data_IF_760990431316
#
_entry.id   IF_760990431316
#
_cell.length_a   1.000
_cell.length_b   1.000
_cell.length_c   1.000
_cell.angle_alpha   90.00
_cell.angle_beta   90.00
_cell.angle_gamma   90.00
#
_symmetry.space_group_name_H-M   'P 1'
#
loop_
_entity.id
_entity.type
_entity.pdbx_description
1 polymer ?
#
# COMPACT_ATOMS: atom_id res chain seq x y z
N UNK A 1 -8.90 -28.62 12.55
CA UNK A 1 -9.67 -27.32 12.90
C UNK A 1 -8.84 -26.17 12.35
N UNK A 2 -7.46 -26.35 12.97
CA UNK A 2 -6.58 -25.06 12.79
C UNK A 2 -6.24 -24.41 11.16
N UNK A 3 -6.65 -25.34 10.53
CA UNK A 3 -6.69 -25.29 8.85
C UNK A 3 -7.53 -24.20 8.02
N UNK A 4 -8.38 -23.75 8.74
CA UNK A 4 -9.62 -22.35 8.66
C UNK A 4 -9.13 -21.18 9.21
N UNK A 5 -8.25 -21.62 10.11
CA UNK A 5 -8.31 -19.91 10.66
C UNK A 5 -7.15 -18.92 9.83
N UNK A 6 -6.04 -19.41 9.59
CA UNK A 6 -4.85 -18.87 8.37
C UNK A 6 -5.56 -18.55 7.06
N UNK A 7 -6.66 -18.84 6.81
CA UNK A 7 -7.65 -18.77 5.03
C UNK A 7 -8.04 -17.75 5.94
N UNK A 8 -9.14 -17.47 6.74
CA UNK A 8 -10.00 -16.30 7.56
C UNK A 8 -9.06 -15.37 7.59
N UNK A 9 -7.65 -15.51 8.33
CA UNK A 9 -7.12 -14.28 8.51
C UNK A 9 -6.06 -14.00 6.88
N UNK A 10 -6.06 -14.30 6.15
CA UNK A 10 -5.31 -13.93 4.92
C UNK A 10 -6.60 -13.16 4.47
N UNK A 11 -8.17 -13.99 4.23
CA UNK A 11 -9.17 -13.39 3.96
C UNK A 11 -9.53 -11.88 4.02
N UNK A 12 -9.39 -11.58 5.31
CA UNK A 12 -9.63 -10.42 5.96
C UNK A 12 -8.33 -9.75 5.93
N UNK A 13 -7.09 -9.73 6.34
CA UNK A 13 -6.01 -8.88 5.70
C UNK A 13 -6.74 -8.74 4.27
N UNK A 14 -6.79 -9.52 3.09
CA UNK A 14 -6.89 -9.16 1.90
C UNK A 14 -8.29 -7.67 1.68
N UNK A 15 -9.20 -8.23 2.51
CA UNK A 15 -10.37 -6.80 2.88
C UNK A 15 -9.96 -5.90 3.21
N UNK A 16 -8.92 -5.93 3.67
CA UNK A 16 -8.82 -4.52 4.88
C UNK A 16 -7.71 -3.85 3.57
N UNK A 17 -6.99 -4.24 2.82
CA UNK A 17 -6.26 -3.99 1.67
C UNK A 17 -7.01 -3.22 0.81
N UNK A 18 -7.79 -3.71 0.41
CA UNK A 18 -9.12 -3.74 -0.63
C UNK A 18 -9.51 -2.35 -0.42
N UNK A 19 -10.34 -2.09 1.08
CA UNK A 19 -10.91 -0.91 1.00
C UNK A 19 -9.78 -0.10 1.43
N UNK A 20 -8.44 -0.05 1.72
CA UNK A 20 -7.67 0.81 1.80
C UNK A 20 -7.04 1.59 0.41
N UNK A 21 -7.06 0.20 -0.26
CA UNK A 21 -6.75 0.65 -2.13
C UNK A 21 -8.07 1.84 -2.18
N UNK A 22 -9.13 1.56 -2.27
CA UNK A 22 -10.46 2.16 -2.12
C UNK A 22 -10.51 3.44 -1.32
N UNK A 23 -9.35 3.56 -0.56
CA UNK A 23 -9.17 5.33 0.13
C UNK A 23 -9.91 5.26 0.86
N UNK A 24 -10.40 4.38 1.73
CA UNK A 24 -10.94 4.40 3.03
C UNK A 24 -10.17 4.99 4.30
N UNK A 25 -11.05 6.16 5.38
CA UNK A 25 -10.96 6.92 6.26
C UNK A 25 -9.49 5.76 6.74
N UNK A 26 -8.84 5.90 7.74
CA UNK A 26 -8.28 5.48 8.66
C UNK A 26 -8.56 4.78 9.81
N UNK A 27 -9.99 5.73 10.25
CA UNK A 27 -10.79 5.63 11.53
C UNK A 27 -11.22 4.14 10.50
N UNK A 28 -11.62 3.76 9.75
CA UNK A 28 -12.44 2.60 9.35
C UNK A 28 -11.74 1.11 8.98
N UNK A 29 -10.05 1.85 8.64
CA UNK A 29 -9.20 0.82 8.28
C UNK A 29 -8.67 0.54 9.71
N UNK A 30 -8.55 1.49 10.75
CA UNK A 30 -8.10 1.11 12.42
C UNK A 30 -9.38 0.50 13.27
N UNK A 31 -10.57 0.25 12.54
CA UNK A 31 -11.69 -0.55 13.43
C UNK A 31 -11.81 -1.93 12.71
N UNK A 32 -11.25 -2.26 11.49
CA UNK A 32 -11.43 -3.55 10.81
C UNK A 32 -9.54 -4.08 11.02
N UNK A 33 -8.78 -3.51 11.32
CA UNK A 33 -6.96 -3.75 11.54
C UNK A 33 -7.02 -3.90 13.14
N UNK A 34 -8.25 -3.13 13.91
CA UNK A 34 -8.61 -4.00 15.44
C UNK A 34 -8.73 -5.26 15.44
N UNK A 35 -10.23 -5.58 14.88
CA UNK A 35 -11.19 -6.41 14.52
C UNK A 35 -9.57 -8.44 13.99
N UNK A 36 -9.07 -7.57 13.19
CA UNK A 36 -7.79 -8.24 12.59
C UNK A 36 -6.73 -8.71 13.25
N UNK A 37 -6.28 -7.59 14.23
CA UNK A 37 -5.16 -8.09 15.18
C UNK A 37 -6.10 -8.97 16.26
N UNK A 38 -7.14 -8.46 16.97
CA UNK A 38 -8.13 -9.67 17.93
C UNK A 38 -8.24 -11.24 17.53
N UNK A 39 -8.53 -11.39 16.26
CA UNK A 39 -8.71 -12.41 15.61
C UNK A 39 -7.22 -13.22 15.44
N UNK A 40 -5.84 -12.93 15.05
CA UNK A 40 -4.60 -13.35 15.21
C UNK A 40 -4.20 -13.41 16.29
N UNK A 41 -4.92 -12.82 17.55
CA UNK A 41 -4.34 -13.23 18.48
C UNK A 41 -4.92 -14.73 19.18
N UNK A 42 -6.28 -14.72 18.90
CA UNK A 42 -7.09 -15.84 19.35
C UNK A 42 -6.87 -17.11 18.72
N UNK A 43 -6.09 -16.94 16.72
CA UNK A 43 -5.49 -17.90 16.81
C UNK A 43 -4.32 -18.59 16.95
N UNK A 44 -3.22 -17.58 17.36
CA UNK A 44 -2.21 -17.80 17.77
C UNK A 44 -2.29 -18.74 19.10
N UNK A 45 -2.94 -18.10 20.06
CA UNK A 45 -3.05 -18.70 21.30
C UNK A 45 -3.25 -20.45 21.02
N UNK A 46 -4.53 -20.27 20.30
CA UNK A 46 -4.72 -21.64 19.57
C UNK A 46 -3.37 -22.80 19.30
N UNK A 47 -2.66 -21.85 18.26
CA UNK A 47 -1.73 -22.85 17.53
C UNK A 47 -0.29 -23.02 18.76
N UNK A 48 0.10 -22.28 19.46
CA UNK A 48 0.66 -21.95 20.78
C UNK A 48 0.22 -23.33 21.40
N UNK A 49 -0.76 -23.53 21.73
CA UNK A 49 -1.41 -24.68 22.64
C UNK A 49 -1.65 -26.22 21.85
N UNK A 50 -1.34 -25.85 20.53
CA UNK A 50 -1.04 -27.18 19.78
C UNK A 50 0.21 -27.51 19.36
N UNK A 51 1.16 -26.58 19.60
CA UNK A 51 2.55 -26.84 19.61
C UNK A 51 3.27 -27.04 21.12
N UNK A 52 2.76 -28.09 22.01
CA UNK A 52 2.70 -28.25 23.66
C UNK A 52 4.03 -28.97 23.17
N UNK A 53 4.46 -29.96 22.09
CA UNK A 53 5.31 -31.18 21.76
C UNK A 53 6.17 -30.70 21.29
N UNK A 54 6.61 -29.26 20.71
CA UNK A 54 7.92 -28.65 19.49
C UNK A 54 8.87 -28.57 20.66
N UNK A 55 9.46 -28.00 19.62
CA UNK A 55 10.99 -27.80 20.83
C UNK A 55 11.39 -26.32 21.06
N UNK A 56 11.99 -25.99 22.41
CA UNK A 56 11.90 -25.11 22.92
C UNK A 56 12.50 -23.52 22.03
N UNK A 57 13.39 -24.27 20.69
CA UNK A 57 13.51 -23.20 19.73
C UNK A 57 12.73 -23.32 18.91
N UNK A 58 12.20 -24.13 18.44
CA UNK A 58 11.02 -23.59 17.29
C UNK A 58 9.90 -22.82 17.80
N UNK A 59 9.15 -22.94 19.45
CA UNK A 59 8.50 -22.21 19.97
C UNK A 59 9.04 -20.90 20.08
N UNK A 60 10.21 -20.18 20.47
CA UNK A 60 10.49 -19.35 20.75
C UNK A 60 10.74 -18.74 19.09
N UNK A 61 11.04 -19.02 18.21
CA UNK A 61 11.32 -18.60 16.87
C UNK A 61 9.93 -18.09 16.35
N UNK A 62 9.16 -19.11 16.34
CA UNK A 62 7.74 -19.30 16.08
C UNK A 62 6.63 -17.58 17.09
N UNK A 63 7.03 -17.61 18.56
CA UNK A 63 6.71 -16.63 19.37
C UNK A 63 6.94 -15.15 18.95
N UNK A 64 8.54 -15.03 18.60
CA UNK A 64 9.06 -14.14 18.04
C UNK A 64 9.04 -13.48 16.75
N UNK A 65 8.03 -14.17 15.82
CA UNK A 65 7.82 -13.61 14.52
C UNK A 65 5.95 -13.38 14.82
N UNK A 66 5.37 -13.78 15.53
CA UNK A 66 4.45 -13.54 16.01
C UNK A 66 3.84 -12.35 16.95
N UNK A 67 4.90 -11.63 17.74
CA UNK A 67 5.22 -10.86 18.22
C UNK A 67 5.37 -9.79 17.41
N UNK A 68 6.56 -9.82 16.41
CA UNK A 68 6.99 -8.85 15.42
C UNK A 68 5.97 -8.48 14.74
N UNK A 69 5.23 -9.41 14.50
CA UNK A 69 3.56 -9.27 13.60
C UNK A 69 2.67 -8.60 14.17
N UNK A 70 2.63 -8.73 15.31
CA UNK A 70 1.72 -8.03 16.31
C UNK A 70 2.23 -6.14 16.72
N UNK A 71 3.13 -6.08 16.75
CA UNK A 71 4.00 -4.94 17.32
C UNK A 71 4.05 -4.02 15.59
N UNK A 72 3.76 -4.16 14.52
CA UNK A 72 3.56 -3.85 13.38
C UNK A 72 2.18 -3.34 13.00
N UNK A 73 1.33 -4.08 13.68
CA UNK A 73 -0.14 -4.12 13.57
C UNK A 73 -0.30 -2.93 14.86
N UNK A 74 -0.25 -2.86 15.77
CA UNK A 74 -0.58 -2.11 17.20
C UNK A 74 0.03 -0.84 16.59
N UNK A 75 2.15 -0.76 15.87
CA UNK A 75 1.97 0.50 15.51
C UNK A 75 1.36 1.13 14.51
N UNK A 76 0.39 0.46 13.66
CA UNK A 76 -0.31 1.05 12.39
C UNK A 76 -1.65 1.33 13.05
N UNK A 77 -2.25 0.71 14.31
CA UNK A 77 -3.23 1.41 15.17
C UNK A 77 -2.85 2.48 15.59
N UNK A 78 -1.54 2.31 16.39
CA UNK A 78 -1.27 3.72 16.66
C UNK A 78 -1.07 4.90 15.62
N UNK A 79 -0.54 4.84 14.40
CA UNK A 79 -0.35 6.18 13.77
C UNK A 79 -1.88 6.87 13.25
N UNK A 80 -2.50 5.58 12.74
CA UNK A 80 -4.01 5.64 12.41
C UNK A 80 -4.93 7.00 13.93
N UNK A 81 -4.47 6.32 14.98
CA UNK A 81 -5.51 7.02 15.81
C UNK A 81 -4.78 8.54 15.79
N UNK A 82 -3.11 8.17 15.59
CA UNK A 82 -2.53 9.79 15.92
C UNK A 82 -2.86 10.53 14.62
N UNK A 83 -3.76 10.63 13.99
CA UNK A 83 -4.20 10.98 12.02
C UNK A 83 -2.91 11.23 11.19
N UNK A 84 -2.34 9.82 11.90
CA UNK A 84 -1.47 9.84 10.87
C UNK A 84 -1.32 8.56 9.29
N UNK A 85 -0.75 8.76 8.58
CA UNK A 85 -0.87 8.04 7.22
C UNK A 85 -1.07 6.79 7.16
N UNK A 86 -0.41 6.21 5.65
CA UNK A 86 -0.44 4.83 5.42
C UNK A 86 0.58 4.12 5.84
N UNK A 87 1.84 4.81 5.73
CA UNK A 87 2.82 4.75 5.49
C UNK A 87 3.84 3.59 6.36
N UNK A 88 3.44 3.11 7.88
CA UNK A 88 3.70 1.78 8.73
C UNK A 88 2.55 1.04 7.77
N UNK A 89 1.37 1.01 7.30
CA UNK A 89 0.32 -0.12 6.82
C UNK A 89 1.23 -0.90 5.91
N UNK A 90 1.88 -0.35 4.77
CA UNK A 90 2.36 -1.21 3.93
C UNK A 90 3.47 -2.59 4.18
N UNK A 91 4.44 -1.73 5.51
CA UNK A 91 5.60 -2.73 5.97
C UNK A 91 4.78 -3.86 6.86
N UNK A 92 3.88 -3.28 7.25
CA UNK A 92 2.77 -4.21 8.45
C UNK A 92 2.18 -5.33 7.12
N UNK A 93 1.26 -5.24 6.46
CA UNK A 93 0.71 -6.07 5.53
C UNK A 93 1.66 -6.77 4.81
N UNK A 94 2.51 -6.04 3.64
CA UNK A 94 3.72 -6.83 3.67
C UNK A 94 4.67 -8.14 4.20
N UNK A 95 4.57 -7.59 5.68
CA UNK A 95 5.38 -8.43 6.39
C UNK A 95 4.24 -9.71 7.66
N UNK A 96 2.49 -9.47 6.83
CA UNK A 96 1.37 -10.21 7.25
C UNK A 96 1.72 -11.38 6.41
N UNK A 97 1.86 -11.00 4.93
CA UNK A 97 1.60 -11.36 3.71
C UNK A 97 2.60 -12.62 4.00
N UNK A 98 3.87 -12.47 3.92
CA UNK A 98 4.84 -12.90 3.90
C UNK A 98 5.06 -13.91 5.18
N UNK A 99 4.32 -14.03 6.06
CA UNK A 99 4.28 -14.36 7.45
C UNK A 99 3.06 -15.77 7.00
N UNK A 100 2.40 -15.28 6.53
CA UNK A 100 0.95 -16.37 5.73
C UNK A 100 1.73 -17.16 5.27
N UNK A 101 2.21 -16.71 3.61
CA UNK A 101 2.70 -17.43 3.16
C UNK A 101 3.64 -18.41 3.40
N UNK A 102 4.42 -18.11 4.63
CA UNK A 102 5.89 -19.04 4.96
C UNK A 102 5.19 -19.96 5.55
N UNK A 103 4.25 -19.64 6.35
CA UNK A 103 3.40 -20.69 7.17
C UNK A 103 2.88 -22.12 6.36
N UNK A 104 1.89 -21.83 4.93
CA UNK A 104 1.66 -22.48 4.18
C UNK A 104 2.46 -23.46 3.75
N UNK A 105 3.65 -22.68 3.34
CA UNK A 105 4.78 -23.33 2.68
C UNK A 105 5.52 -24.71 3.57
N UNK A 106 5.34 -24.22 4.89
CA UNK A 106 5.93 -25.76 5.87
C UNK A 106 5.11 -26.99 6.00
N UNK A 107 3.56 -26.39 5.83
CA UNK A 107 3.09 -27.20 6.51
C UNK A 107 2.23 -28.03 5.28
N UNK A 108 3.05 -27.91 3.97
CA UNK A 108 2.35 -28.62 2.92
C UNK A 108 0.70 -28.24 2.49
N UNK A 109 0.23 -26.86 3.03
CA UNK A 109 -0.80 -26.81 2.53
C UNK A 109 -0.67 -26.39 1.08
N UNK A 110 -1.68 -26.78 0.34
CA UNK A 110 -1.27 -26.88 -1.22
C UNK A 110 -2.54 -25.58 -2.02
N UNK A 111 -3.26 -25.04 -0.97
CA UNK A 111 -4.37 -24.45 -0.92
C UNK A 111 -4.62 -22.71 -0.62
N UNK A 112 -3.53 -22.29 0.15
CA UNK A 112 -3.85 -20.70 0.67
C UNK A 112 -3.37 -20.14 -0.19
N UNK A 113 -3.87 -19.96 -1.46
CA UNK A 113 -3.53 -19.79 -2.84
C UNK A 113 -3.57 -17.91 -3.08
N UNK A 114 -2.57 -17.50 -2.33
CA UNK A 114 -2.10 -16.24 -2.46
C UNK A 114 -1.52 -15.79 -3.88
N UNK A 115 -1.97 -16.87 -4.83
CA UNK A 115 -1.23 -16.63 -6.25
C UNK A 115 -2.18 -17.47 -6.86
N UNK A 116 -3.67 -16.95 -7.23
CA UNK A 116 -4.18 -17.11 -8.77
C UNK A 116 -4.01 -17.81 -9.62
N UNK A 117 -5.38 -18.07 -9.96
CA UNK A 117 -5.91 -17.70 -11.48
C UNK A 117 -5.20 -16.45 -12.42
N UNK A 118 -4.15 -16.34 -12.49
CA UNK A 118 -3.71 -14.96 -12.53
C UNK A 118 -4.38 -14.82 -13.68
N UNK A 119 -3.97 -15.83 -14.70
CA UNK A 119 -4.60 -15.76 -16.31
C UNK A 119 -5.44 -14.71 -16.69
N UNK A 120 -6.76 -14.90 -16.09
CA UNK A 120 -8.11 -14.25 -16.32
C UNK A 120 -9.02 -13.62 -15.68
N UNK A 121 -8.27 -13.67 -14.16
CA UNK A 121 -9.15 -12.05 -13.21
C UNK A 121 -8.83 -11.01 -13.95
N UNK A 122 -10.56 -10.21 -14.19
CA UNK A 122 -10.12 -8.91 -14.37
C UNK A 122 -9.34 -8.52 -13.62
N UNK A 123 -8.37 -7.50 -14.15
CA UNK A 123 -7.77 -6.12 -13.19
C UNK A 123 -8.71 -5.28 -12.43
N UNK A 124 -8.69 -5.33 -11.56
CA UNK A 124 -9.69 -4.30 -11.03
C UNK A 124 -8.63 -3.32 -10.58
N UNK A 125 -9.28 -1.70 -10.32
CA UNK A 125 -8.53 -0.80 -10.43
C UNK A 125 -7.67 -0.88 -9.12
N UNK A 126 -6.23 -0.30 -9.45
CA UNK A 126 -5.57 -0.94 -8.00
C UNK A 126 -5.44 0.63 -6.95
N UNK A 127 -6.15 1.48 -7.48
CA UNK A 127 -6.94 2.86 -6.26
C UNK A 127 -8.19 3.41 -6.69
N UNK A 128 -9.22 3.54 -6.32
CA UNK A 128 -10.44 3.52 -5.85
C UNK A 128 -10.44 5.37 -5.45
N UNK A 129 -10.74 6.41 -6.27
CA UNK A 129 -11.15 7.58 -6.05
C UNK A 129 -11.96 7.69 -4.93
N UNK A 130 -12.35 8.12 -3.93
CA UNK A 130 -12.83 8.58 -2.51
C UNK A 130 -13.17 9.70 -1.84
N UNK A 131 -13.90 10.00 -0.80
CA UNK A 131 -13.96 11.56 -0.44
C UNK A 131 -13.13 11.82 0.15
N UNK A 132 -12.42 10.25 0.52
CA UNK A 132 -11.04 10.22 1.51
C UNK A 132 -9.63 10.75 0.98
N UNK A 133 -9.97 11.10 -0.61
CA UNK A 133 -8.58 11.06 -1.42
C UNK A 133 -8.68 12.88 -1.91
N UNK A 134 -9.73 13.32 -1.31
CA UNK A 134 -9.99 14.59 -1.78
C UNK A 134 -9.94 15.08 -0.62
N UNK A 135 -9.14 16.40 -1.69
CA UNK A 135 -8.83 17.61 -0.37
C UNK A 135 -9.54 18.60 -0.22
N UNK A 136 -10.79 18.44 -1.56
CA UNK A 136 -11.60 19.46 -1.23
C UNK A 136 -11.16 20.99 -2.12
N UNK A 137 -10.29 21.12 -2.86
CA UNK A 137 -9.50 21.76 -3.90
C UNK A 137 -9.81 21.46 -5.11
N UNK A 138 -10.61 21.53 -5.68
CA UNK A 138 -10.73 21.60 -7.56
C UNK A 138 -9.74 21.03 -7.88
N UNK A 139 -8.91 21.93 -8.16
CA UNK A 139 -7.59 21.96 -8.94
C UNK A 139 -6.71 20.50 -8.90
N UNK A 140 -6.36 20.62 -7.56
CA UNK A 140 -5.34 19.56 -6.95
C UNK A 140 -6.52 17.87 -6.62
N UNK A 141 -7.55 18.07 -7.07
CA UNK A 141 -8.49 17.02 -6.75
C UNK A 141 -8.15 16.19 -8.25
N UNK A 142 -8.67 17.17 -9.09
CA UNK A 142 -8.55 16.89 -10.61
C UNK A 142 -7.02 16.22 -11.22
N UNK A 143 -6.04 16.69 -10.44
CA UNK A 143 -4.44 16.66 -10.83
C UNK A 143 -4.23 15.09 -9.68
N UNK A 144 -4.41 15.06 -8.97
CA UNK A 144 -4.73 13.48 -8.01
C UNK A 144 -5.58 12.62 -8.53
N UNK A 145 -6.86 12.82 -9.41
CA UNK A 145 -7.74 11.74 -9.90
C UNK A 145 -6.61 11.34 -11.41
N UNK A 146 -6.37 12.29 -12.47
CA UNK A 146 -4.78 12.08 -13.41
C UNK A 146 -4.20 10.79 -13.05
N UNK A 147 -3.67 11.46 -12.03
CA UNK A 147 -2.12 10.54 -11.05
C UNK A 147 -2.80 9.21 -10.96
N UNK A 148 -3.93 8.86 -10.77
CA UNK A 148 -4.47 7.74 -9.89
C UNK A 148 -5.12 6.79 -11.11
N UNK A 149 -5.77 7.22 -12.26
CA UNK A 149 -5.93 6.76 -13.42
C UNK A 149 -4.92 6.37 -14.31
N UNK A 150 -3.81 7.18 -14.16
CA UNK A 150 -2.95 6.73 -15.07
C UNK A 150 -1.91 5.49 -13.99
N UNK A 151 -1.58 5.46 -12.76
CA UNK A 151 -1.47 4.58 -12.17
C UNK A 151 -2.43 3.12 -12.33
N UNK A 152 -3.65 3.19 -12.68
CA UNK A 152 -4.41 2.13 -12.49
C UNK A 152 -4.21 1.66 -13.78
N UNK A 153 -4.26 2.54 -15.07
CA UNK A 153 -3.67 2.33 -16.32
C UNK A 153 -2.56 1.49 -16.00
N UNK A 154 -1.25 1.95 -15.79
CA UNK A 154 -0.34 0.93 -15.53
C UNK A 154 -0.68 -0.38 -15.21
N UNK A 155 -1.27 -0.19 -13.76
CA UNK A 155 -1.69 -1.53 -12.91
C UNK A 155 -2.44 -2.93 -14.09
N UNK A 156 -3.08 -2.27 -15.13
CA UNK A 156 -3.92 -3.17 -16.20
C UNK A 156 -2.98 -3.54 -17.12
N UNK A 157 -2.11 -2.87 -17.53
CA UNK A 157 -0.80 -3.61 -18.60
C UNK A 157 -0.61 -5.21 -18.52
N UNK A 158 -1.28 -5.82 -19.46
CA UNK A 158 -0.92 -7.55 -19.84
C UNK A 158 0.74 -7.70 -18.91
N UNK A 159 0.81 -8.91 -18.57
CA UNK A 159 2.22 -9.88 -18.29
C UNK A 159 3.58 -9.28 -19.14
N UNK A 160 2.84 -9.56 -20.52
CA UNK A 160 3.47 -9.18 -21.90
C UNK A 160 2.81 -7.98 -22.71
N UNK A 161 3.22 -6.75 -21.96
CA UNK A 161 2.98 -5.62 -22.35
C UNK A 161 3.71 -5.14 -23.96
N UNK A 162 3.52 -4.53 -24.67
CA UNK A 162 4.71 -3.63 -25.57
C UNK A 162 5.32 -2.57 -24.62
N UNK A 163 6.38 -2.40 -25.33
CA UNK A 163 7.11 -1.38 -24.67
C UNK A 163 6.96 0.31 -25.09
N UNK A 164 6.28 -0.01 -26.00
CA UNK A 164 5.80 1.25 -26.24
C UNK A 164 4.67 1.84 -25.67
N UNK A 165 3.51 1.04 -25.19
CA UNK A 165 2.56 1.25 -24.74
C UNK A 165 2.97 1.83 -22.82
N UNK A 166 3.73 0.66 -22.33
CA UNK A 166 4.33 0.99 -20.87
C UNK A 166 5.27 2.34 -20.64
N UNK A 167 6.36 2.44 -22.00
CA UNK A 167 7.06 3.67 -22.14
C UNK A 167 6.13 5.06 -21.78
N UNK A 168 4.88 4.98 -23.07
CA UNK A 168 3.88 6.44 -22.50
C UNK A 168 3.49 6.85 -21.86
N UNK A 169 2.83 5.45 -21.34
CA UNK A 169 2.06 5.09 -19.57
C UNK A 169 2.87 5.91 -18.73
N UNK A 170 4.21 5.59 -18.72
CA UNK A 170 4.88 5.98 -17.45
C UNK A 170 5.48 7.81 -17.68
N UNK A 171 5.70 7.89 -19.00
CA UNK A 171 6.01 9.24 -19.53
C UNK A 171 5.27 10.00 -19.41
N UNK A 172 3.50 9.75 -19.37
CA UNK A 172 2.31 10.40 -18.77
C UNK A 172 2.03 10.83 -17.78
N UNK A 173 2.50 9.51 -16.79
CA UNK A 173 2.28 10.09 -15.31
C UNK A 173 3.21 10.82 -15.08
N UNK A 174 4.64 10.76 -15.13
CA UNK A 174 6.15 11.91 -15.01
C UNK A 174 5.43 13.13 -15.57
N UNK A 175 4.69 13.21 -16.74
CA UNK A 175 4.08 14.63 -16.98
C UNK A 175 3.49 15.07 -16.10
N UNK A 176 2.21 14.07 -15.92
CA UNK A 176 1.56 14.79 -14.99
C UNK A 176 2.00 15.38 -13.34
N UNK A 177 2.59 14.54 -13.34
CA UNK A 177 3.86 14.31 -11.61
C UNK A 177 4.02 15.97 -11.82
N UNK A 178 4.84 16.25 -12.58
CA UNK A 178 5.84 17.24 -12.32
C UNK A 178 4.84 18.87 -12.77
N UNK A 179 3.73 18.22 -13.40
CA UNK A 179 3.26 19.49 -13.65
C UNK A 179 1.97 20.02 -12.47
N UNK A 180 1.54 19.08 -11.48
CA UNK A 180 0.93 19.15 -10.52
C UNK A 180 1.62 19.42 -9.75
N UNK A 181 3.06 18.73 -9.12
CA UNK A 181 3.76 19.21 -8.02
C UNK A 181 4.36 20.85 -8.51
N UNK A 182 4.68 21.06 -9.54
CA UNK A 182 4.79 22.61 -9.95
C UNK A 182 4.22 23.56 -9.16
N UNK A 183 2.53 23.48 -9.65
CA UNK A 183 1.39 24.02 -9.43
C UNK A 183 1.12 23.85 -7.45
N UNK A 184 1.61 23.11 -6.97
CA UNK A 184 1.08 22.81 -5.43
C UNK A 184 2.82 23.52 -4.77
N UNK A 185 3.70 23.50 -5.66
CA UNK A 185 5.40 24.09 -5.18
C UNK A 185 4.90 25.53 -4.94
N UNK A 186 4.26 26.39 -5.88
CA UNK A 186 4.51 27.36 -6.46
C UNK A 186 3.23 27.67 -5.50
N UNK A 187 2.15 27.61 -4.74
CA UNK A 187 1.25 27.51 -3.79
C UNK A 187 2.10 27.50 -2.64
N UNK A 188 3.05 26.42 -1.92
CA UNK A 188 3.40 26.45 -0.54
C UNK A 188 4.75 27.56 -0.46
N UNK A 189 4.76 27.86 -2.39
CA UNK A 189 5.82 28.98 -1.87
C UNK A 189 6.04 30.09 -1.25
N UNK A 190 4.94 30.90 -0.87
CA UNK A 190 4.51 32.10 -0.07
C UNK A 190 4.29 31.29 1.48
N UNK A 191 4.00 30.22 1.70
CA UNK A 191 3.54 29.94 3.26
C UNK A 191 5.42 29.29 4.10
N UNK A 192 4.97 28.53 5.07
CA UNK A 192 6.08 27.56 5.50
C UNK A 192 6.97 27.36 4.54
N UNK A 193 8.07 27.69 4.69
CA UNK A 193 9.64 27.87 4.50
C UNK A 193 10.10 26.30 4.84
N UNK A 194 9.77 25.59 5.79
CA UNK A 194 10.37 24.29 5.87
C UNK A 194 9.22 23.18 5.92
N UNK A 195 8.25 23.23 6.02
CA UNK A 195 6.97 22.56 5.19
C UNK A 195 7.18 22.74 3.86
N UNK A 196 7.30 23.65 3.13
CA UNK A 196 6.83 23.96 1.71
C UNK A 196 8.78 22.90 1.16
N UNK A 197 9.60 22.83 2.25
CA UNK A 197 10.39 22.07 1.69
C UNK A 197 10.82 20.68 1.79
N UNK A 198 9.73 20.19 3.02
CA UNK A 198 9.69 18.49 3.10
C UNK A 198 8.86 18.49 2.13
N UNK A 199 7.92 18.96 1.69
CA UNK A 199 6.74 19.02 0.14
C UNK A 199 7.88 18.47 -0.59
N UNK A 200 8.77 19.59 -1.33
CA UNK A 200 9.28 19.60 -2.70
C UNK A 200 10.26 18.29 -2.46
N UNK A 201 10.97 18.05 -1.15
CA UNK A 201 11.81 16.81 -1.02
C UNK A 201 11.13 15.14 -1.87
N UNK A 202 9.80 15.24 -0.91
CA UNK A 202 9.00 14.05 -1.43
C UNK A 202 8.85 13.95 -3.26
N UNK A 203 8.21 15.39 -3.70
CA UNK A 203 8.13 16.08 -5.35
C UNK A 203 9.38 14.95 -5.79
N UNK A 204 10.53 15.47 -5.39
CA UNK A 204 11.83 15.09 -6.04
C UNK A 204 12.12 13.97 -5.75
N UNK A 205 11.71 13.37 -4.79
CA UNK A 205 12.02 11.89 -4.83
C UNK A 205 10.99 10.86 -5.89
N UNK A 206 10.00 11.16 -5.96
CA UNK A 206 9.31 10.21 -6.95
C UNK A 206 9.76 10.70 -8.20
N UNK A 207 9.71 11.72 -8.80
CA UNK A 207 9.99 12.18 -10.12
C UNK A 207 11.21 11.43 -10.77
N UNK A 208 12.71 11.48 -9.62
CA UNK A 208 13.76 10.54 -9.73
C UNK A 208 13.23 9.57 -9.86
N UNK A 209 12.52 8.94 -9.07
CA UNK A 209 12.26 7.19 -9.24
C UNK A 209 11.69 6.80 -10.62
N UNK A 210 10.61 7.65 -11.17
CA UNK A 210 10.12 7.97 -12.19
C UNK A 210 10.90 7.94 -13.34
N UNK A 211 11.77 8.97 -13.44
CA UNK A 211 13.02 9.41 -14.41
C UNK A 211 13.75 7.61 -14.62
N UNK A 212 14.09 7.09 -13.01
CA UNK A 212 14.90 5.60 -12.99
C UNK A 212 14.11 4.83 -13.51
N UNK A 213 12.85 4.67 -13.60
CA UNK A 213 12.36 3.31 -14.00
C UNK A 213 11.04 3.72 -15.40
N UNK A 214 11.34 5.04 -15.75
CA UNK A 214 11.21 5.06 -17.44
C UNK A 214 12.51 4.48 -17.86
N UNK A 215 13.97 4.91 -17.47
CA UNK A 215 14.98 3.96 -18.37
C UNK A 215 15.51 3.00 -18.03
N UNK A 216 15.14 1.98 -16.83
CA UNK A 216 15.36 0.57 -16.52
C UNK A 216 14.36 0.15 -17.59
N UNK A 217 12.75 0.60 -17.89
CA UNK A 217 12.00 -0.33 -18.73
C UNK A 217 12.45 0.12 -20.18
N UNK A 218 12.67 1.16 -20.51
CA UNK A 218 13.03 1.38 -21.77
C UNK A 218 14.72 0.32 -22.30
N UNK A 219 14.92 0.41 -20.93
CA UNK A 219 16.69 -0.65 -20.91
C UNK A 219 16.40 -1.67 -21.14
N UNK A 220 15.14 -2.58 -21.19
CA UNK A 220 14.74 -3.84 -20.77
C UNK A 220 15.56 -4.34 -19.11
N UNK A 221 15.71 -3.46 -18.46
CA UNK A 221 16.14 -4.20 -16.89
C UNK A 221 15.42 -4.04 -15.99
N UNK A 222 13.98 -3.49 -15.95
CA UNK A 222 12.93 -3.88 -15.51
C UNK A 222 11.78 -4.44 -16.04
N UNK A 223 10.88 -5.24 -15.61
CA UNK A 223 9.48 -5.10 -15.89
C UNK A 223 8.55 -4.23 -15.19
N UNK A 224 7.33 -4.21 -15.98
CA UNK A 224 6.70 -2.95 -14.79
C UNK A 224 5.65 -4.43 -14.06
N UNK A 225 6.10 -4.54 -13.33
CA UNK A 225 5.30 -5.91 -12.20
C UNK A 225 4.22 -5.09 -11.50
N UNK A 226 3.73 -5.85 -10.35
CA UNK A 226 2.55 -5.40 -9.68
C UNK A 226 2.98 -4.97 -9.00
N UNK A 227 4.29 -5.31 -8.15
CA UNK A 227 5.29 -4.42 -7.06
C UNK A 227 5.66 -3.03 -7.41
N UNK A 228 6.01 -2.60 -8.90
CA UNK A 228 6.20 -1.34 -9.30
C UNK A 228 4.87 -0.57 -9.32
N UNK A 229 3.93 -1.18 -9.66
CA UNK A 229 2.11 -0.29 -9.37
C UNK A 229 1.94 -0.15 -8.06
N UNK A 230 2.08 -1.49 -7.32
CA UNK A 230 1.63 -1.11 -5.69
C UNK A 230 2.59 -0.11 -5.17
N UNK A 231 3.82 0.11 -5.60
CA UNK A 231 4.67 1.08 -5.29
C UNK A 231 4.42 2.46 -5.39
N UNK A 232 3.76 2.67 -6.63
CA UNK A 232 3.22 4.02 -7.18
C UNK A 232 2.05 4.14 -6.44
N UNK A 233 0.97 3.53 -6.19
CA UNK A 233 0.14 3.41 -5.80
C UNK A 233 0.12 3.93 -3.84
N UNK A 234 1.20 3.42 -3.55
CA UNK A 234 1.60 3.27 -1.93
C UNK A 234 2.10 4.67 -2.11
N UNK A 235 2.90 5.09 -2.75
CA UNK A 235 3.70 6.70 -2.70
C UNK A 235 2.30 8.07 -2.73
N UNK A 236 1.59 7.50 -3.70
CA UNK A 236 0.89 8.94 -4.10
C UNK A 236 -0.32 8.94 -2.58
N UNK A 237 -0.97 7.70 -2.64
CA UNK A 237 -2.11 7.81 -1.34
C UNK A 237 -1.51 7.81 -0.04
N UNK A 238 -0.35 7.96 0.39
CA UNK A 238 0.45 8.59 1.78
C UNK A 238 0.88 9.73 1.68
N UNK A 239 0.92 10.38 0.12
CA UNK A 239 1.44 11.74 0.10
C UNK A 239 0.48 12.72 0.02
N UNK A 240 -0.77 12.49 -0.52
CA UNK A 240 -2.24 12.87 -0.22
C UNK A 240 -2.51 12.77 1.16
N UNK A 241 -2.30 12.10 1.83
CA UNK A 241 -3.34 11.88 3.01
C UNK A 241 -2.39 12.75 3.89
N UNK A 242 -1.26 12.39 3.90
CA UNK A 242 -0.26 13.22 5.21
C UNK A 242 0.87 14.49 4.98
N UNK A 243 0.59 14.32 3.57
CA UNK A 243 1.30 15.60 3.13
C UNK A 243 0.55 16.88 2.58
N UNK A 244 -0.31 16.46 1.74
CA UNK A 244 -1.21 16.97 1.00
C UNK A 244 -2.22 17.61 1.89
N UNK A 245 -3.00 16.91 2.30
CA UNK A 245 -4.01 16.98 3.13
C UNK A 245 -3.43 18.43 4.05
N UNK A 246 -2.57 17.84 5.37
CA UNK A 246 -2.12 18.53 5.74
C UNK A 246 -2.05 20.19 4.74
N UNK A 247 -0.95 20.31 4.26
CA UNK A 247 -0.62 21.22 3.13
C UNK A 247 -1.65 22.33 3.07
N UNK A 248 -2.60 21.91 2.36
CA UNK A 248 -3.53 22.23 1.86
C UNK A 248 -4.93 22.27 2.54
N UNK A 249 -4.85 22.04 3.72
CA UNK A 249 -6.44 21.73 4.50
C UNK A 249 -7.01 23.42 4.81
N UNK A 250 -5.86 24.65 4.70
CA UNK A 250 -6.32 25.69 4.92
C UNK A 250 -6.96 26.43 3.81
N UNK A 251 -7.01 25.84 2.63
CA UNK A 251 -7.43 25.97 1.12
C UNK A 251 -9.25 25.29 0.67
N UNK A 252 -9.41 24.34 2.06
CA UNK A 252 -11.22 24.04 2.37
C UNK A 252 -12.01 24.94 2.58
N UNK A 253 -12.72 25.06 1.30
CA UNK A 253 -13.96 25.87 1.29
C UNK A 253 -15.34 25.04 2.10
#
# INVERSE_FOLDING_TARGET
>A
MIMGGLQDLADRLDEIVQIWRLGAETSILGERLSAFRQQAEIHFDQEVGALADASDGELLQFTASYDAMMRKIDAVLADFAAGGGASLWFDMAASIERYLRYDEAQRGLQDIALSRDEENAPRESLIGWTRDLALGVDWIDQHHRALIDTINEIGLLPRHYDLVDADALLERLRRIAWHHFHEEEAHLALGDRERARRHVAQHRYLLADLDRLIFDVRSRRADLTGETSDRLCRWLIDHILTIDKEDFQSLQR
#
